data_IF_043302634958
#
_entry.id   IF_043302634958
#
_cell.length_a   1.000
_cell.length_b   1.000
_cell.length_c   1.000
_cell.angle_alpha   90.00
_cell.angle_beta   90.00
_cell.angle_gamma   90.00
#
_symmetry.space_group_name_H-M   'P 1'
#
loop_
_entity.id
_entity.type
_entity.pdbx_description
1 polymer ?
#
# COMPACT_ATOMS: atom_id res chain seq x y z
N UNK A 1 6.89 14.25 -14.63
CA UNK A 1 7.52 13.80 -13.45
C UNK A 1 6.15 12.13 -12.78
N UNK A 2 6.65 11.09 -13.05
CA UNK A 2 5.78 9.97 -13.20
C UNK A 2 6.32 9.61 -12.01
N UNK A 3 6.47 9.89 -10.96
CA UNK A 3 6.69 9.17 -9.50
C UNK A 3 5.81 8.15 -9.38
N UNK A 4 4.54 8.75 -9.31
CA UNK A 4 2.90 7.96 -9.24
C UNK A 4 2.75 6.49 -10.06
N UNK A 5 3.65 7.09 -11.05
CA UNK A 5 3.54 5.94 -12.52
C UNK A 5 4.40 4.64 -11.43
N UNK A 6 5.66 5.09 -11.49
CA UNK A 6 6.75 4.16 -10.84
C UNK A 6 5.96 3.57 -9.71
N UNK A 7 5.63 4.62 -8.92
CA UNK A 7 5.51 3.39 -7.67
C UNK A 7 3.87 2.50 -7.52
N UNK A 8 3.57 2.83 -8.35
CA UNK A 8 2.01 2.27 -9.07
C UNK A 8 3.03 0.75 -9.68
N UNK A 9 3.43 0.86 -10.74
CA UNK A 9 4.03 -0.19 -10.95
C UNK A 9 4.96 -1.14 -10.35
N UNK A 10 5.54 -0.82 -9.19
CA UNK A 10 6.53 -1.62 -8.13
C UNK A 10 5.21 -1.82 -7.26
N UNK A 11 4.29 -1.34 -6.67
CA UNK A 11 2.76 -2.11 -6.16
C UNK A 11 1.90 -3.23 -6.61
N UNK A 12 2.52 -2.75 -8.00
CA UNK A 12 1.72 -4.07 -8.88
C UNK A 12 2.79 -5.20 -9.02
N UNK A 13 3.90 -5.18 -8.92
CA UNK A 13 4.61 -6.02 -9.03
C UNK A 13 4.88 -6.62 -7.94
N UNK A 14 4.85 -6.07 -6.79
CA UNK A 14 4.43 -6.46 -5.07
C UNK A 14 3.53 -7.32 -5.10
N UNK A 15 2.22 -6.77 -5.62
CA UNK A 15 0.95 -7.69 -5.43
C UNK A 15 0.96 -9.08 -6.05
N UNK A 16 1.70 -8.69 -7.55
CA UNK A 16 1.44 -10.36 -8.26
C UNK A 16 2.60 -11.35 -7.69
N UNK A 17 3.38 -10.88 -7.16
CA UNK A 17 4.65 -11.65 -6.14
C UNK A 17 3.98 -12.61 -4.95
N UNK A 18 3.57 -11.62 -4.24
CA UNK A 18 2.72 -12.17 -3.49
C UNK A 18 1.49 -12.93 -3.39
N UNK A 19 1.02 -12.92 -4.45
CA UNK A 19 -0.33 -13.73 -5.10
C UNK A 19 0.68 -15.00 -5.64
N UNK A 20 1.81 -15.13 -6.20
CA UNK A 20 2.13 -16.17 -6.98
C UNK A 20 2.61 -17.24 -5.36
N UNK A 21 3.15 -16.37 -4.80
CA UNK A 21 3.76 -17.32 -3.44
C UNK A 21 2.45 -17.99 -2.79
N UNK A 22 1.34 -17.37 -2.76
CA UNK A 22 -0.26 -17.78 -1.94
C UNK A 22 -0.44 -16.72 -0.89
N UNK A 23 0.18 -15.82 -0.88
CA UNK A 23 -0.36 -14.45 -0.06
C UNK A 23 -1.83 -14.56 -0.54
N UNK A 24 -2.29 -14.20 0.47
CA UNK A 24 -4.03 -13.61 0.28
C UNK A 24 -4.20 -12.49 0.61
N UNK A 25 -3.40 -11.57 0.92
CA UNK A 25 -3.67 -10.47 1.63
C UNK A 25 -2.28 -9.45 1.60
N UNK A 26 -1.83 -8.48 1.61
CA UNK A 26 -0.77 -7.41 1.80
C UNK A 26 -1.14 -6.10 3.03
N UNK A 27 -0.56 -5.83 3.66
CA UNK A 27 -0.06 -5.13 4.53
C UNK A 27 0.83 -4.15 4.55
N UNK A 28 1.09 -2.61 4.82
CA UNK A 28 2.33 -1.95 4.93
C UNK A 28 1.66 -0.64 6.15
N UNK A 29 2.65 -0.50 6.92
CA UNK A 29 2.76 0.47 8.01
C UNK A 29 3.14 1.49 7.81
N UNK A 30 2.60 2.43 7.63
CA UNK A 30 2.64 4.11 7.02
C UNK A 30 2.99 4.64 8.51
N UNK A 31 3.94 5.85 8.97
CA UNK A 31 3.72 6.97 9.63
C UNK A 31 2.22 7.70 9.41
N UNK A 32 1.52 8.68 10.48
CA UNK A 32 0.51 9.16 10.48
C UNK A 32 0.86 10.58 9.33
N UNK A 33 2.21 11.11 9.67
CA UNK A 33 2.25 12.32 8.82
C UNK A 33 3.08 12.03 7.66
N UNK A 34 3.04 11.01 7.25
CA UNK A 34 3.77 10.56 5.35
C UNK A 34 3.00 10.92 4.71
N UNK A 35 3.25 11.53 3.79
CA UNK A 35 1.98 11.87 2.45
C UNK A 35 1.74 10.36 2.02
N UNK A 36 2.80 9.81 1.82
CA UNK A 36 2.20 8.03 1.18
C UNK A 36 1.18 7.35 1.62
N UNK A 37 0.86 7.52 2.48
CA UNK A 37 -0.55 6.91 3.33
C UNK A 37 -1.73 6.94 2.30
N UNK A 38 -2.01 8.61 1.73
CA UNK A 38 -2.61 8.87 0.47
C UNK A 38 -3.07 8.24 -0.43
N UNK A 39 -1.35 7.76 -1.08
CA UNK A 39 -1.09 6.58 -2.18
C UNK A 39 -1.70 5.49 -1.92
N UNK A 40 -1.39 5.05 -1.08
CA UNK A 40 -1.92 3.66 -0.21
C UNK A 40 -3.59 3.55 -0.12
N UNK A 41 -3.92 4.55 0.35
CA UNK A 41 -5.46 4.57 0.55
C UNK A 41 -5.90 4.53 -1.33
N UNK A 42 -5.23 5.76 -1.75
CA UNK A 42 -5.80 5.86 -3.31
C UNK A 42 -5.98 4.58 -3.62
N UNK A 43 -4.87 3.62 -3.28
CA UNK A 43 -5.04 2.34 -4.39
C UNK A 43 -5.66 0.94 -3.32
N UNK A 44 -6.54 1.71 -2.87
CA UNK A 44 -7.64 0.84 -2.42
C UNK A 44 -7.19 0.38 -0.51
N UNK A 45 -6.25 0.56 0.42
CA UNK A 45 -6.05 0.35 1.25
C UNK A 45 -6.59 0.93 1.92
N UNK A 46 -7.10 -0.08 2.89
CA UNK A 46 -7.92 0.13 4.19
C UNK A 46 -7.11 0.22 5.54
N UNK A 47 -7.53 1.18 6.41
CA UNK A 47 -6.71 0.90 7.64
C UNK A 47 -7.81 0.43 8.74
N UNK A 48 -6.44 -0.80 8.97
CA UNK A 48 -7.06 -1.78 9.71
C UNK A 48 -6.56 -1.71 11.22
N UNK A 49 -5.59 -1.08 11.43
CA UNK A 49 -5.16 -0.57 12.75
C UNK A 49 -4.02 0.40 12.92
N UNK A 50 -3.73 1.03 14.19
CA UNK A 50 -3.24 2.07 14.70
C UNK A 50 -2.39 2.03 15.59
N UNK A 51 -1.24 2.60 15.58
CA UNK A 51 -0.28 2.27 16.74
C UNK A 51 0.56 3.01 16.73
N UNK A 52 1.92 3.38 17.75
CA UNK A 52 2.68 3.83 17.57
C UNK A 52 4.05 3.11 18.03
N UNK A 53 5.16 4.05 16.82
CA UNK A 53 6.30 3.77 17.08
C UNK A 53 7.36 4.71 17.44
N UNK A 54 8.80 4.75 17.41
CA UNK A 54 9.79 5.68 18.11
C UNK A 54 10.81 5.73 16.24
N UNK A 55 10.66 7.07 16.27
CA UNK A 55 11.34 7.37 15.50
C UNK A 55 12.48 9.05 16.15
N UNK A 56 13.70 8.57 15.83
CA UNK A 56 14.76 9.48 16.93
C UNK A 56 14.36 9.49 17.95
N UNK A 57 13.92 8.85 18.69
CA UNK A 57 13.49 8.71 20.39
C UNK A 57 12.31 9.72 20.40
N UNK A 58 11.51 9.90 19.27
CA UNK A 58 9.98 10.76 19.52
C UNK A 58 8.79 9.56 18.89
N UNK A 59 8.12 9.25 20.17
CA UNK A 59 6.61 8.39 19.73
C UNK A 59 5.85 9.31 18.33
N UNK A 60 5.87 8.89 17.31
CA UNK A 60 4.72 8.94 16.22
C UNK A 60 3.74 7.83 16.48
N UNK A 61 2.52 8.54 15.82
CA UNK A 61 1.70 7.36 15.18
C UNK A 61 1.93 6.92 14.12
N UNK A 62 1.62 5.51 13.82
CA UNK A 62 1.28 4.94 12.42
C UNK A 62 -0.34 3.84 12.34
N UNK A 63 0.00 3.82 10.96
CA UNK A 63 -1.12 3.26 10.69
C UNK A 63 -1.13 1.96 9.52
N UNK A 64 -1.32 1.07 9.86
CA UNK A 64 -1.38 -0.38 9.07
C UNK A 64 -2.64 -0.30 7.95
N UNK A 65 -2.58 -0.53 7.07
CA UNK A 65 -3.07 -0.07 5.71
C UNK A 65 -3.32 -1.65 4.77
N UNK A 66 -4.40 -2.23 4.52
CA UNK A 66 -4.16 -3.73 4.32
C UNK A 66 -5.27 -3.70 3.19
N UNK A 67 -4.45 -4.39 2.11
CA UNK A 67 -5.55 -5.26 1.06
C UNK A 67 -5.93 -7.07 0.69
N UNK A 68 -7.08 -6.79 1.11
CA UNK A 68 -7.74 -8.40 1.39
C UNK A 68 -9.04 -8.22 0.43
N UNK A 69 -8.91 -9.33 -0.18
CA UNK A 69 -8.26 -10.35 -0.75
C UNK A 69 -7.24 -9.40 -1.41
N UNK A 70 -6.00 -9.64 -2.06
CA UNK A 70 -4.90 -9.32 -2.25
C UNK A 70 -5.24 -8.64 -4.28
N UNK A 71 -5.97 -9.17 -4.45
CA UNK A 71 -6.70 -9.29 -5.70
C UNK A 71 -6.94 -7.49 -6.05
N UNK A 72 -7.78 -6.43 -4.79
CA UNK A 72 -7.89 -5.53 -4.80
C UNK A 72 -6.64 -4.53 -5.11
N UNK A 73 -5.47 -5.29 -4.45
CA UNK A 73 -4.64 -4.15 -4.82
C UNK A 73 -3.84 -4.28 -6.38
N UNK A 74 -4.06 -6.11 -6.99
CA UNK A 74 -3.86 -6.07 -8.23
C UNK A 74 -4.64 -5.00 -9.37
N UNK A 75 -6.20 -5.30 -8.64
CA UNK A 75 -7.35 -4.30 -9.57
C UNK A 75 -6.81 -3.10 -9.83
N UNK A 76 -6.53 -2.33 -8.15
CA UNK A 76 -6.34 -0.68 -8.34
C UNK A 76 -5.03 -0.54 -9.01
N UNK A 77 -4.10 -1.59 -9.01
CA UNK A 77 -2.82 -0.78 -9.95
C UNK A 77 -2.78 -1.46 -11.25
N UNK A 78 -3.98 -2.11 -11.77
CA UNK A 78 -4.12 -2.42 -12.94
C UNK A 78 -3.99 -1.25 -14.40
N UNK A 79 -3.47 -1.60 -15.40
CA UNK A 79 -3.11 -0.42 -16.05
C UNK A 79 -4.35 -0.12 -17.09
N UNK A 80 -4.60 1.16 -17.01
CA UNK A 80 -5.92 1.78 -17.61
C UNK A 80 -5.89 1.41 -19.32
N UNK A 81 -7.55 1.10 -19.30
CA UNK A 81 -7.50 -0.11 -20.53
C UNK A 81 -7.30 1.30 -21.64
N UNK A 82 -6.78 0.44 -22.72
CA UNK A 82 -6.72 1.32 -24.12
C UNK A 82 -7.70 1.73 -24.63
N UNK A 83 -7.85 2.97 -24.86
CA UNK A 83 -8.95 3.47 -25.84
C UNK A 83 -9.27 3.16 -27.29
#
# INVERSE_FOLDING_TARGET
MEKTGTGRRLMRAAAAHLRVVGCRSAMVWVLKDNPTQWFYRHLGGRVVARGQTRVGGQAVEQMALLWEPIDTLLAATAPAPEA
#
